data_IF_923286954033
#
_entry.id   IF_923286954033
#
_cell.length_a   1.000
_cell.length_b   1.000
_cell.length_c   1.000
_cell.angle_alpha   90.00
_cell.angle_beta   90.00
_cell.angle_gamma   90.00
#
_symmetry.space_group_name_H-M   'P 1'
#
loop_
_entity.id
_entity.type
_entity.pdbx_description
1 polymer ?
#
# COMPACT_ATOMS: atom_id res chain seq x y z
N UNK A 1 -12.31 -38.49 -29.30
CA UNK A 1 -12.92 -36.81 -29.16
C UNK A 1 -13.51 -36.60 -28.45
N UNK A 2 -14.49 -37.37 -27.55
CA UNK A 2 -15.43 -36.74 -26.73
C UNK A 2 -14.14 -36.31 -25.67
N UNK A 3 -13.50 -37.53 -24.60
CA UNK A 3 -12.72 -37.71 -23.76
C UNK A 3 -11.52 -36.32 -23.34
N UNK A 4 -11.52 -36.11 -25.01
CA UNK A 4 -10.20 -34.71 -25.19
C UNK A 4 -11.29 -33.96 -25.22
N UNK A 5 -12.41 -33.45 -25.12
CA UNK A 5 -12.96 -32.38 -24.78
C UNK A 5 -13.44 -31.86 -23.69
N UNK A 6 -13.52 -33.59 -23.17
CA UNK A 6 -14.04 -33.49 -21.44
C UNK A 6 -12.76 -32.38 -20.71
N UNK A 7 -11.44 -33.27 -21.09
CA UNK A 7 -10.12 -32.67 -20.38
C UNK A 7 -10.23 -30.98 -20.94
N UNK A 8 -9.96 -30.48 -21.99
CA UNK A 8 -10.05 -29.09 -22.58
C UNK A 8 -10.82 -28.41 -21.21
N UNK A 9 -12.17 -28.62 -21.50
CA UNK A 9 -13.10 -27.73 -21.06
C UNK A 9 -12.98 -28.19 -19.13
N UNK A 10 -12.33 -29.08 -18.61
CA UNK A 10 -11.62 -28.79 -17.14
C UNK A 10 -10.69 -28.29 -17.12
N UNK A 11 -9.51 -28.35 -17.97
CA UNK A 11 -8.58 -26.91 -17.77
C UNK A 11 -8.45 -25.73 -17.94
N UNK A 12 -9.49 -25.46 -18.68
CA UNK A 12 -10.24 -24.10 -18.88
C UNK A 12 -10.95 -23.79 -17.92
N UNK A 13 -11.61 -24.56 -17.22
CA UNK A 13 -12.48 -23.93 -16.04
C UNK A 13 -11.61 -23.76 -14.51
N UNK A 14 -10.44 -24.92 -14.43
CA UNK A 14 -9.58 -24.12 -13.30
C UNK A 14 -8.54 -23.29 -13.82
N UNK A 15 -8.41 -22.94 -15.22
CA UNK A 15 -7.47 -21.42 -15.01
C UNK A 15 -8.61 -20.21 -14.93
N UNK A 16 -9.48 -19.96 -15.16
CA UNK A 16 -10.37 -19.10 -14.87
C UNK A 16 -11.37 -18.83 -13.61
N UNK A 17 -10.87 -20.23 -12.76
CA UNK A 17 -11.36 -20.01 -11.35
C UNK A 17 -9.78 -19.51 -10.60
N UNK A 18 -9.15 -19.60 -10.78
CA UNK A 18 -7.35 -18.92 -10.83
C UNK A 18 -7.38 -18.08 -10.42
N UNK A 19 -7.37 -17.34 -11.73
CA UNK A 19 -7.50 -15.87 -11.94
C UNK A 19 -8.09 -15.16 -12.10
N UNK A 20 -10.02 -15.16 -11.29
CA UNK A 20 -10.77 -14.91 -10.60
C UNK A 20 -10.62 -14.51 -8.91
N UNK A 21 -9.88 -15.87 -8.39
CA UNK A 21 -9.23 -15.81 -6.80
C UNK A 21 -7.99 -14.95 -7.09
N UNK A 22 -7.04 -14.56 -7.71
CA UNK A 22 -6.05 -13.77 -7.82
C UNK A 22 -6.63 -11.76 -7.84
N UNK A 23 -7.38 -11.90 -8.58
CA UNK A 23 -8.46 -10.17 -8.76
C UNK A 23 -8.86 -10.30 -8.00
N UNK A 24 -9.74 -11.05 -6.79
CA UNK A 24 -10.26 -10.58 -5.17
C UNK A 24 -9.91 -10.64 -4.77
N UNK A 25 -8.20 -11.32 -4.49
CA UNK A 25 -7.25 -10.73 -3.71
C UNK A 25 -6.57 -9.79 -3.60
N UNK A 26 -5.99 -9.10 -4.72
CA UNK A 26 -5.39 -8.48 -5.15
C UNK A 26 -6.49 -7.33 -5.02
N UNK A 27 -7.62 -7.35 -5.12
CA UNK A 27 -8.65 -5.97 -5.09
C UNK A 27 -9.09 -5.90 -3.45
N UNK A 28 -9.44 -7.03 -2.68
CA UNK A 28 -8.66 -6.61 -1.06
C UNK A 28 -7.90 -6.10 -0.70
N UNK A 29 -6.46 -6.29 -1.04
CA UNK A 29 -5.39 -5.83 -0.39
C UNK A 29 -5.38 -4.40 -0.70
N UNK A 30 -5.48 -4.09 -1.79
CA UNK A 30 -5.46 -2.75 -2.47
C UNK A 30 -7.01 -1.86 -1.57
N UNK A 31 -7.62 -2.35 -1.13
CA UNK A 31 -8.71 -1.85 -0.26
C UNK A 31 -7.76 -1.94 1.19
N UNK A 32 -7.62 -2.80 1.84
CA UNK A 32 -6.72 -2.91 3.01
C UNK A 32 -5.66 -1.94 3.17
N UNK A 33 -4.30 -1.61 1.57
CA UNK A 33 -3.44 -0.46 2.00
C UNK A 33 -4.10 0.49 1.73
N UNK A 34 -5.20 1.11 1.57
CA UNK A 34 -5.94 2.47 1.93
C UNK A 34 -6.77 2.66 2.71
N UNK A 35 -6.90 1.36 3.75
CA UNK A 35 -7.31 1.69 4.88
C UNK A 35 -6.01 2.11 6.04
N UNK A 36 -4.65 1.81 5.51
CA UNK A 36 -3.69 1.58 6.81
C UNK A 36 -3.40 3.24 6.53
N UNK A 37 -3.64 4.35 6.00
CA UNK A 37 -3.31 5.86 5.83
C UNK A 37 -2.26 6.19 5.00
N UNK A 38 -1.77 5.45 3.82
CA UNK A 38 -1.38 5.08 2.95
C UNK A 38 -1.92 6.61 2.28
N UNK A 39 -3.04 6.17 1.80
CA UNK A 39 -4.03 7.03 1.30
C UNK A 39 -3.91 8.32 1.40
N UNK A 40 -3.83 8.92 2.37
CA UNK A 40 -3.80 10.27 2.76
C UNK A 40 -2.01 10.45 2.50
N UNK A 41 -1.17 9.94 2.83
CA UNK A 41 -0.14 9.95 2.77
C UNK A 41 0.18 10.53 1.02
N UNK A 42 -0.67 9.81 0.40
CA UNK A 42 0.19 9.98 -1.42
C UNK A 42 -0.64 11.38 -1.84
N UNK A 43 -1.76 11.26 -1.53
CA UNK A 43 -2.76 12.68 -1.59
C UNK A 43 -2.29 13.86 -1.47
N UNK A 44 -1.35 13.88 0.30
CA UNK A 44 -0.64 14.89 0.61
C UNK A 44 0.99 15.21 0.21
N UNK A 45 1.20 14.19 -0.70
CA UNK A 45 2.42 14.68 -1.62
C UNK A 45 2.46 14.62 -2.55
N UNK A 46 1.00 14.43 -3.39
CA UNK A 46 0.58 14.88 -4.56
C UNK A 46 0.05 16.43 -4.36
N UNK A 47 0.10 16.68 -3.10
CA UNK A 47 -0.59 18.37 -2.99
C UNK A 47 1.21 19.04 -3.22
N UNK A 48 2.00 18.36 -2.23
CA UNK A 48 3.05 19.16 -1.78
C UNK A 48 4.03 19.24 -3.31
N UNK A 49 4.16 18.01 -3.88
CA UNK A 49 4.27 18.16 -5.47
C UNK A 49 4.19 19.06 -6.46
N UNK A 50 2.75 19.58 -6.02
CA UNK A 50 1.81 20.29 -6.03
C UNK A 50 2.02 21.97 -6.46
N UNK A 51 2.53 21.97 -5.02
CA UNK A 51 2.64 23.00 -4.92
C UNK A 51 3.11 24.07 -5.41
N UNK A 52 3.85 23.89 -6.31
CA UNK A 52 4.90 24.60 -7.52
C UNK A 52 4.44 24.70 -8.37
N UNK A 53 3.28 23.95 -8.91
CA UNK A 53 2.78 24.00 -10.30
C UNK A 53 1.68 25.38 -10.23
N UNK A 54 1.59 26.22 -11.48
CA UNK A 54 0.93 27.40 -11.53
C UNK A 54 -0.51 27.20 -11.19
N UNK A 55 -1.35 28.48 -10.59
CA UNK A 55 -3.06 28.10 -9.88
C UNK A 55 -3.25 27.80 -11.54
N UNK A 56 -3.14 28.14 -12.63
CA UNK A 56 -3.77 27.74 -14.09
C UNK A 56 -4.20 26.64 -14.18
N UNK A 57 -2.96 25.89 -13.60
CA UNK A 57 -2.38 24.28 -14.37
C UNK A 57 -2.76 23.31 -12.85
N UNK A 58 -2.78 23.85 -11.82
CA UNK A 58 -3.08 23.02 -10.77
C UNK A 58 -4.66 22.02 -10.52
N UNK A 59 -5.35 22.70 -11.18
CA UNK A 59 -6.52 21.49 -11.27
C UNK A 59 -6.69 20.27 -12.50
N UNK A 60 -5.83 20.53 -13.39
CA UNK A 60 -5.48 19.31 -14.46
C UNK A 60 -4.30 18.37 -13.99
N UNK A 61 -3.41 18.86 -13.08
CA UNK A 61 -2.43 18.36 -12.37
C UNK A 61 -2.62 17.35 -11.03
N UNK A 62 -3.57 17.94 -10.85
CA UNK A 62 -4.62 17.01 -9.33
C UNK A 62 -5.02 16.03 -10.31
N UNK A 63 -5.64 16.21 -11.39
CA UNK A 63 -6.67 14.83 -11.40
C UNK A 63 -5.79 13.88 -12.19
N UNK A 64 -4.37 14.43 -13.12
CA UNK A 64 -3.54 13.41 -13.85
C UNK A 64 -3.04 12.60 -12.42
N UNK A 65 -2.29 13.63 -11.57
CA UNK A 65 -2.08 12.75 -10.27
C UNK A 65 -2.54 11.97 -9.50
N UNK A 66 -3.79 12.51 -9.60
CA UNK A 66 -5.01 11.71 -8.75
C UNK A 66 -4.78 9.84 -9.47
N UNK A 67 -5.09 10.44 -10.58
CA UNK A 67 -5.16 9.26 -12.10
C UNK A 67 -3.95 8.18 -11.52
N UNK A 68 -2.85 8.62 -11.42
CA UNK A 68 -1.82 7.08 -10.98
C UNK A 68 -1.59 6.74 -9.70
N UNK A 69 -2.38 7.22 -8.89
CA UNK A 69 -2.70 6.22 -7.84
C UNK A 69 -3.06 4.79 -7.51
N UNK A 70 -4.41 4.04 -8.39
CA UNK A 70 -4.78 3.26 -9.02
C UNK A 70 -3.65 2.21 -9.19
N UNK A 71 -2.71 2.41 -10.66
CA UNK A 71 -1.66 2.04 -10.38
C UNK A 71 -0.61 1.64 -9.40
N UNK A 72 -0.90 2.49 -8.71
CA UNK A 72 0.47 2.55 -7.58
C UNK A 72 -0.36 1.38 -6.23
N UNK A 73 -1.01 1.33 -6.06
CA UNK A 73 -1.92 0.62 -5.42
C UNK A 73 -1.81 -0.42 -5.94
N UNK A 74 -2.07 -0.92 -6.90
CA UNK A 74 -2.15 -2.02 -7.97
C UNK A 74 -0.71 -2.87 -7.57
N UNK A 75 0.54 -2.17 -7.59
CA UNK A 75 1.98 -2.31 -7.20
C UNK A 75 2.64 -2.56 -6.19
N UNK A 76 1.40 -2.39 -5.16
CA UNK A 76 2.08 -2.47 -3.33
C UNK A 76 1.14 -3.46 -3.23
N UNK A 77 -0.13 -3.75 -3.81
CA UNK A 77 -1.13 -5.34 -3.48
C UNK A 77 -0.03 -6.27 -3.90
N UNK A 78 0.48 -6.43 -5.02
CA UNK A 78 1.62 -7.21 -5.33
C UNK A 78 2.41 -7.84 -4.34
N UNK A 79 3.16 -6.81 -3.64
CA UNK A 79 4.23 -6.58 -2.81
C UNK A 79 3.53 -7.36 -1.71
N UNK A 80 2.38 -6.85 -1.05
CA UNK A 80 1.70 -7.52 0.29
C UNK A 80 0.80 -8.98 0.31
N UNK A 81 0.58 -9.34 -1.16
CA UNK A 81 0.50 -10.57 -2.12
C UNK A 81 1.54 -11.99 -1.63
N UNK A 82 2.73 -11.18 -1.83
CA UNK A 82 4.25 -12.21 -1.46
C UNK A 82 4.21 -12.60 -0.37
N UNK A 83 3.89 -11.88 0.64
CA UNK A 83 4.19 -12.06 2.36
C UNK A 83 3.02 -12.06 2.52
N UNK A 84 1.48 -12.20 2.51
CA UNK A 84 0.85 -12.19 2.93
C UNK A 84 -0.42 -12.84 2.48
N UNK A 85 -1.34 -14.01 3.20
CA UNK A 85 -2.20 -14.69 2.47
C UNK A 85 -3.43 -13.79 2.81
N UNK A 86 -4.50 -14.47 1.89
CA UNK A 86 -5.77 -13.12 1.46
C UNK A 86 -6.52 -13.47 3.38
N UNK A 87 -6.19 -14.22 3.91
CA UNK A 87 -7.46 -14.70 5.34
C UNK A 87 -5.93 -13.76 6.17
N UNK A 88 -5.32 -13.60 6.13
CA UNK A 88 -4.29 -12.54 7.00
C UNK A 88 -4.55 -11.39 6.83
N UNK A 89 -4.80 -11.03 5.01
CA UNK A 89 -5.10 -9.50 4.81
C UNK A 89 -6.77 -8.90 5.24
N UNK A 90 -7.59 -10.15 5.34
CA UNK A 90 -9.04 -10.27 5.83
C UNK A 90 -8.50 -9.86 7.54
N UNK A 91 -8.07 -10.58 8.02
CA UNK A 91 -7.50 -10.16 9.14
C UNK A 91 -7.20 -8.72 9.79
N UNK A 92 -6.14 -8.43 9.15
CA UNK A 92 -5.77 -6.85 9.23
C UNK A 92 -6.73 -5.90 8.72
N UNK A 93 -7.34 -6.05 7.55
CA UNK A 93 -9.22 -5.08 7.22
C UNK A 93 -9.83 -5.29 8.22
N UNK A 94 -10.00 -6.34 9.10
CA UNK A 94 -10.85 -6.57 10.23
C UNK A 94 -10.61 -5.30 11.63
N UNK A 95 -9.31 -5.64 11.73
CA UNK A 95 -8.61 -4.91 12.54
C UNK A 95 -8.42 -3.39 12.38
N UNK A 96 -7.76 -2.91 11.18
CA UNK A 96 -7.96 -1.39 10.85
C UNK A 96 -9.77 -0.44 10.54
N UNK A 97 -11.04 -1.85 10.55
CA UNK A 97 -12.42 -1.25 10.88
C UNK A 97 -12.55 -0.96 12.18
N UNK A 98 -11.72 -1.23 13.29
CA UNK A 98 -12.19 -1.13 14.74
C UNK A 98 -11.89 0.22 14.60
N UNK A 99 -11.96 1.16 16.06
CA UNK A 99 -11.53 2.44 16.15
C UNK A 99 -9.99 2.83 16.66
N UNK A 100 -9.87 1.80 17.19
CA UNK A 100 -7.88 1.42 17.47
C UNK A 100 -7.49 1.39 16.09
N UNK A 101 -7.69 0.62 15.28
CA UNK A 101 -7.11 0.14 13.78
C UNK A 101 -6.89 2.22 13.18
N UNK A 102 -8.31 2.43 13.09
CA UNK A 102 -8.79 3.96 12.60
C UNK A 102 -7.53 5.01 13.18
N UNK A 103 -7.80 4.86 14.46
CA UNK A 103 -6.35 5.70 15.33
C UNK A 103 -4.92 5.32 14.62
N UNK A 104 -4.35 4.34 14.49
CA UNK A 104 -3.38 3.67 14.25
C UNK A 104 -3.31 4.36 12.82
N UNK A 105 -4.21 4.26 11.73
CA UNK A 105 -4.07 4.70 10.64
C UNK A 105 -3.70 6.11 10.45
N UNK A 106 -4.54 6.91 10.81
CA UNK A 106 -4.69 7.93 11.27
C UNK A 106 -2.80 8.99 11.95
N UNK A 107 -3.02 7.92 13.43
CA UNK A 107 -1.08 8.48 13.90
C UNK A 107 -0.03 7.88 12.91
N UNK A 108 0.05 6.79 12.36
CA UNK A 108 1.12 6.12 12.55
C UNK A 108 2.24 6.45 11.80
N UNK A 109 1.62 7.53 10.56
CA UNK A 109 2.51 8.33 9.62
C UNK A 109 3.32 9.48 10.63
N UNK A 110 2.32 10.31 11.44
CA UNK A 110 3.27 11.27 12.58
C UNK A 110 4.11 10.55 13.38
N UNK A 111 3.90 9.30 14.13
CA UNK A 111 4.88 8.45 14.80
C UNK A 111 5.88 8.35 14.23
N UNK A 112 6.05 7.60 13.15
CA UNK A 112 7.19 7.45 12.06
C UNK A 112 7.79 8.17 11.84
N UNK A 113 7.07 10.07 11.47
CA UNK A 113 8.09 11.33 11.18
C UNK A 113 8.83 11.19 12.57
N UNK A 114 8.15 11.49 13.58
CA UNK A 114 8.49 11.78 15.40
C UNK A 114 9.95 10.59 15.63
N UNK A 115 9.70 8.94 15.21
CA UNK A 115 10.50 8.44 15.56
C UNK A 115 12.20 8.32 14.37
N UNK A 116 11.44 9.05 12.99
CA UNK A 116 13.28 9.15 12.39
C UNK A 116 14.13 10.44 12.97
N UNK A 117 13.50 11.49 13.55
CA UNK A 117 13.89 12.85 14.22
C UNK A 117 14.62 12.01 15.42
N UNK A 118 14.27 11.05 16.25
CA UNK A 118 14.62 10.42 17.38
C UNK A 118 15.77 9.87 17.29
N UNK A 119 15.64 8.85 15.92
CA UNK A 119 17.19 8.14 15.76
C UNK A 119 17.78 9.05 14.97
N UNK A 120 18.32 10.12 14.41
CA UNK A 120 18.99 10.75 13.91
C UNK A 120 19.71 11.39 15.00
N UNK A 121 18.93 11.47 16.21
CA UNK A 121 19.64 12.27 17.15
C UNK A 121 20.30 11.27 18.19
N UNK A 122 19.82 9.74 18.34
CA UNK A 122 20.61 8.75 18.62
C UNK A 122 21.95 8.53 17.89
N UNK A 123 21.81 8.57 17.10
CA UNK A 123 22.83 8.58 16.03
C UNK A 123 24.07 9.35 15.94
N UNK A 124 24.10 10.79 16.14
CA UNK A 124 24.81 11.60 16.59
C UNK A 124 25.28 11.08 18.43
N UNK A 125 24.69 10.34 19.18
CA UNK A 125 25.00 10.16 20.41
C UNK A 125 25.94 8.51 20.36
N UNK A 126 25.85 7.79 18.89
CA UNK A 126 26.43 6.65 18.95
C UNK A 126 27.82 7.23 18.20
N UNK A 127 27.53 8.19 17.62
CA UNK A 127 28.72 8.74 16.86
C UNK A 127 30.18 9.25 17.60
N UNK A 128 29.23 10.21 18.55
CA UNK A 128 29.87 10.75 20.00
C UNK A 128 31.12 9.77 20.79
N UNK A 129 30.18 8.34 21.01
CA UNK A 129 30.83 6.99 21.68
C UNK A 129 32.11 6.63 20.66
N UNK A 130 31.32 6.37 19.36
CA UNK A 130 32.69 5.68 18.17
C UNK A 130 33.84 6.59 18.24
N UNK A 131 33.76 8.23 18.36
CA UNK A 131 34.97 8.81 18.56
C UNK A 131 35.74 8.86 19.02
N UNK A 132 35.17 8.66 20.67
CA UNK A 132 35.63 7.87 21.93
C UNK A 132 36.46 6.65 22.11
N UNK A 133 36.50 6.15 20.88
CA UNK A 133 36.96 4.43 20.74
C UNK A 133 38.09 4.24 19.53
N UNK A 134 38.16 5.28 19.04
CA UNK A 134 39.04 5.93 17.83
C UNK A 134 40.16 6.60 18.28
#
# INVERSE_FOLDING_TARGET
MKKLLLLCLFVIGLTTQMQAQDDAFKTETIEFIKLTGAGSAFENAIGQIGAMVPEAKKKGYRQEALGTLDGLYGKMADLYMKEFTQSEIKELVAFYNTDLGKKLAEKQLGLTQQAMMLGQSWGIEVQGIAQKHM
#
